data_IF_528447926296
#
_entry.id   IF_528447926296
#
_cell.length_a   1.000
_cell.length_b   1.000
_cell.length_c   1.000
_cell.angle_alpha   90.00
_cell.angle_beta   90.00
_cell.angle_gamma   90.00
#
_symmetry.space_group_name_H-M   'P 1'
#
loop_
_entity.id
_entity.type
_entity.pdbx_description
1 polymer ?
#
# COMPACT_ATOMS: atom_id res chain seq x y z
N UNK A 1 -31.04 -16.09 -1.43
CA UNK A 1 -29.37 -16.31 -2.23
C UNK A 1 -28.69 -15.29 -3.11
N UNK A 2 -29.89 -14.27 -4.14
CA UNK A 2 -28.54 -13.02 -4.66
C UNK A 2 -28.33 -12.39 -3.73
N UNK A 3 -28.40 -11.65 -2.71
CA UNK A 3 -27.95 -10.58 -2.01
C UNK A 3 -26.76 -11.45 -1.14
N UNK A 4 -26.51 -12.27 -1.19
CA UNK A 4 -25.37 -12.85 -0.40
C UNK A 4 -24.19 -12.94 -1.31
N UNK A 5 -24.21 -13.12 -2.60
CA UNK A 5 -23.52 -13.22 -3.94
C UNK A 5 -22.88 -11.44 -4.60
N UNK A 6 -23.84 -10.49 -4.16
CA UNK A 6 -22.97 -9.63 -4.47
C UNK A 6 -22.59 -8.88 -3.50
N UNK A 7 -22.82 -9.24 -2.30
CA UNK A 7 -21.77 -8.58 -1.41
C UNK A 7 -20.46 -9.40 -1.35
N UNK A 8 -20.35 -10.48 -1.74
CA UNK A 8 -18.79 -11.31 -2.04
C UNK A 8 -18.40 -10.65 -3.13
N UNK A 9 -18.64 -9.87 -4.01
CA UNK A 9 -18.21 -9.56 -5.14
C UNK A 9 -17.81 -8.11 -4.61
N UNK A 10 -18.86 -7.24 -3.84
CA UNK A 10 -17.97 -6.22 -3.76
C UNK A 10 -17.18 -5.91 -2.57
N UNK A 11 -16.89 -7.17 -2.05
CA UNK A 11 -15.66 -7.16 -1.16
C UNK A 11 -14.45 -7.85 -1.96
N UNK A 12 -14.42 -8.58 -2.85
CA UNK A 12 -13.83 -8.74 -3.81
C UNK A 12 -13.26 -7.70 -3.84
N UNK A 13 -14.38 -6.97 -5.09
CA UNK A 13 -13.45 -5.55 -5.38
C UNK A 13 -12.81 -4.76 -5.09
N UNK A 14 -13.20 -4.69 -3.61
CA UNK A 14 -12.06 -3.86 -2.71
C UNK A 14 -11.33 -4.32 -2.12
N UNK A 15 -10.86 -5.73 -2.26
CA UNK A 15 -9.93 -6.41 -1.91
C UNK A 15 -8.72 -6.09 -2.89
N UNK A 16 -9.19 -6.26 -4.27
CA UNK A 16 -8.54 -6.11 -5.54
C UNK A 16 -8.19 -4.59 -5.25
N UNK A 17 -9.38 -3.24 -5.10
CA UNK A 17 -8.60 -2.24 -5.00
C UNK A 17 -7.40 -1.78 -4.26
N UNK A 18 -7.70 -2.30 -2.95
CA UNK A 18 -6.07 -2.30 -1.99
C UNK A 18 -5.24 -2.97 -2.34
N UNK A 19 -5.29 -4.09 -3.07
CA UNK A 19 -3.88 -4.98 -3.16
C UNK A 19 -3.50 -4.32 -4.37
N UNK A 20 -3.99 -3.31 -5.48
CA UNK A 20 -3.71 -2.51 -6.49
C UNK A 20 -2.67 -1.39 -6.23
N UNK A 21 -3.67 -0.53 -4.70
CA UNK A 21 -3.21 0.33 -4.36
C UNK A 21 -1.52 0.64 -3.51
N UNK A 22 -2.35 -0.45 -2.84
CA UNK A 22 -0.55 -0.95 -2.39
C UNK A 22 0.78 -1.14 -3.43
N UNK A 23 0.29 -2.30 -4.53
CA UNK A 23 1.76 -2.23 -5.40
C UNK A 23 2.00 -1.37 -6.02
N UNK A 24 1.11 -0.16 -6.51
CA UNK A 24 1.61 0.96 -6.71
C UNK A 24 1.99 1.96 -6.09
N UNK A 25 1.52 1.74 -4.93
CA UNK A 25 2.18 3.03 -4.06
C UNK A 25 3.41 2.35 -3.56
N UNK A 26 3.59 0.92 -3.12
CA UNK A 26 4.97 0.30 -2.99
C UNK A 26 5.58 0.70 -4.03
N UNK A 27 5.48 0.87 -5.77
CA UNK A 27 6.69 0.78 -6.50
C UNK A 27 6.82 2.29 -6.35
N UNK A 28 5.99 3.36 -6.60
CA UNK A 28 6.47 4.82 -6.25
C UNK A 28 7.19 5.27 -4.99
N UNK A 29 7.35 4.35 -3.81
CA UNK A 29 8.12 4.79 -2.86
C UNK A 29 9.32 4.19 -2.96
N UNK A 30 9.61 2.73 -3.46
CA UNK A 30 10.49 2.22 -3.76
C UNK A 30 11.35 2.88 -4.54
N UNK A 31 11.01 3.42 -5.70
CA UNK A 31 11.65 4.27 -6.96
C UNK A 31 12.04 5.95 -6.27
N UNK A 32 11.23 6.26 -5.38
CA UNK A 32 11.25 7.61 -4.28
C UNK A 32 12.22 7.37 -3.74
N UNK A 33 12.34 6.44 -2.82
CA UNK A 33 13.91 6.48 -2.60
C UNK A 33 14.80 6.15 -2.89
N UNK A 34 14.67 5.58 -3.95
CA UNK A 34 16.10 5.18 -5.02
C UNK A 34 16.76 6.47 -5.59
N UNK A 35 15.49 7.56 -5.66
CA UNK A 35 15.74 8.87 -6.45
C UNK A 35 16.62 9.64 -5.26
N UNK A 36 15.60 9.77 -4.07
CA UNK A 36 16.23 10.57 -2.81
C UNK A 36 17.60 9.90 -2.22
N UNK A 37 18.05 9.09 -2.24
CA UNK A 37 19.57 8.24 -1.80
C UNK A 37 20.29 8.74 -3.00
N UNK A 38 20.02 8.85 -4.08
CA UNK A 38 21.05 9.50 -5.05
C UNK A 38 21.12 10.62 -4.66
N UNK A 39 19.78 11.69 -5.33
CA UNK A 39 20.22 13.24 -5.03
C UNK A 39 20.78 13.61 -3.48
N UNK A 40 20.41 12.72 -2.56
CA UNK A 40 20.83 13.59 -1.28
C UNK A 40 22.24 12.63 -1.09
N UNK A 41 23.05 11.89 -1.66
CA UNK A 41 24.33 11.42 -1.46
C UNK A 41 24.16 10.58 0.04
N UNK A 42 23.24 9.98 -0.11
CA UNK A 42 23.24 8.74 1.03
C UNK A 42 24.19 8.03 0.86
N UNK A 43 25.26 7.60 2.09
CA UNK A 43 25.71 6.50 1.59
C UNK A 43 25.07 4.75 1.68
N UNK A 44 25.39 4.10 0.53
CA UNK A 44 24.64 2.63 0.55
C UNK A 44 24.35 1.78 1.70
N UNK A 45 25.44 2.05 2.70
CA UNK A 45 24.97 1.23 3.95
C UNK A 45 23.87 1.46 4.70
N UNK A 46 23.19 3.02 4.34
CA UNK A 46 22.38 3.49 4.90
C UNK A 46 20.95 2.92 4.05
N UNK A 47 20.80 3.10 3.04
CA UNK A 47 19.78 2.60 1.88
C UNK A 47 18.93 1.62 2.57
N UNK A 48 19.07 0.54 2.76
CA UNK A 48 18.09 -0.50 3.75
C UNK A 48 17.23 0.22 4.75
N UNK A 49 17.77 0.90 5.72
CA UNK A 49 17.05 2.25 6.48
C UNK A 49 15.93 2.87 5.58
N UNK A 50 16.38 3.41 4.77
CA UNK A 50 15.59 4.42 3.99
C UNK A 50 14.55 3.78 3.29
N UNK A 51 14.72 2.71 2.27
CA UNK A 51 14.07 1.48 2.06
C UNK A 51 12.67 1.55 3.19
N UNK A 52 12.81 0.92 4.46
CA UNK A 52 12.09 0.41 5.50
C UNK A 52 11.46 1.83 6.12
N UNK A 53 11.69 2.85 5.85
CA UNK A 53 11.13 4.21 6.42
C UNK A 53 10.34 4.39 4.59
N UNK A 54 10.69 4.01 3.57
CA UNK A 54 9.43 4.21 2.26
C UNK A 54 8.51 3.64 2.17
N UNK A 55 8.59 1.83 2.92
CA UNK A 55 7.30 1.27 3.08
C UNK A 55 6.09 1.76 4.04
N UNK A 56 6.37 2.57 4.67
CA UNK A 56 5.56 3.10 5.70
C UNK A 56 4.37 4.11 5.01
N UNK A 57 4.51 4.98 4.35
CA UNK A 57 3.11 5.20 3.64
C UNK A 57 2.14 4.46 2.47
N UNK A 58 3.08 3.43 1.85
CA UNK A 58 2.24 2.54 1.68
C UNK A 58 1.69 1.50 2.66
N UNK A 59 2.31 1.27 3.56
CA UNK A 59 1.62 0.48 4.57
C UNK A 59 0.34 0.69 5.32
N UNK A 60 0.50 2.15 5.80
CA UNK A 60 -0.24 3.17 6.57
C UNK A 60 -1.42 3.22 5.42
N UNK A 61 -1.15 3.61 4.26
CA UNK A 61 -2.62 3.85 3.41
C UNK A 61 -2.83 2.53 2.92
N UNK A 62 -2.65 1.68 2.92
CA UNK A 62 -3.22 0.43 2.57
C UNK A 62 -4.21 -0.03 3.92
N UNK A 63 -3.45 0.38 4.92
CA UNK A 63 -4.10 -0.51 6.54
C UNK A 63 -5.70 0.51 6.73
N UNK A 64 -4.93 2.21 6.00
CA UNK A 64 -6.65 2.80 6.05
C UNK A 64 -7.61 2.35 5.12
N UNK A 65 -7.66 2.00 4.22
CA UNK A 65 -8.26 1.54 3.40
C UNK A 65 -8.95 -0.14 3.84
N UNK A 66 -8.34 -0.86 4.47
CA UNK A 66 -8.64 -2.00 4.95
C UNK A 66 -9.54 -2.12 6.31
N UNK A 67 -9.17 -0.88 6.75
CA UNK A 67 -9.88 -0.73 8.01
C UNK A 67 -11.33 0.37 7.66
N UNK A 68 -11.41 0.91 7.00
CA UNK A 68 -12.33 1.96 6.49
C UNK A 68 -13.35 0.92 5.84
N UNK A 69 -12.70 0.30 4.81
CA UNK A 69 -13.72 -0.65 4.22
C UNK A 69 -14.55 -1.76 4.89
N UNK A 70 -13.25 -2.70 5.95
CA UNK A 70 -13.88 -3.78 6.91
C UNK A 70 -14.96 -3.20 7.72
N UNK A 71 -14.60 -2.02 8.64
CA UNK A 71 -15.47 -1.30 9.20
C UNK A 71 -16.80 -0.69 8.54
N UNK A 72 -17.12 -0.97 7.73
CA UNK A 72 -18.11 -0.96 6.44
C UNK A 72 -19.27 -2.33 6.15
N UNK A 73 -18.23 -3.15 6.45
CA UNK A 73 -19.13 -4.53 6.03
C UNK A 73 -19.45 -5.32 7.83
N UNK A 74 -18.93 -4.75 9.14
CA UNK A 74 -19.18 -5.38 10.59
C UNK A 74 -20.32 -4.00 10.86
#
# INVERSE_FOLDING_TARGET
MQAAKSHDLRVLGIMIGAALFFAVTLLISFFGVIIMIKELGIPASEGPNYFMLGLVPPSIGTFFLFTKVLGRFL
#
